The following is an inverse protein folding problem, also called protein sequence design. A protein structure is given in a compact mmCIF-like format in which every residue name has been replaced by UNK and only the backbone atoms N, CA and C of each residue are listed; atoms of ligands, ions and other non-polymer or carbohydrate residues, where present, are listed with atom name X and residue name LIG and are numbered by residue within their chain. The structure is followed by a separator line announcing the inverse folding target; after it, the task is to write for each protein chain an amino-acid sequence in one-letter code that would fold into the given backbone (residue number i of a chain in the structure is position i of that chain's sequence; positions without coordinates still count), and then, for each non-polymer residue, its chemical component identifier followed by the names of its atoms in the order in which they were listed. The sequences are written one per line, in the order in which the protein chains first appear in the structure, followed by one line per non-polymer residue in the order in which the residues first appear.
data_IF_249713886111
#
_entry.id   IF_249713886111
#
_cell.length_a   1.000
_cell.length_b   1.000
_cell.length_c   1.000
_cell.angle_alpha   90.00
_cell.angle_beta   90.00
_cell.angle_gamma   90.00
#
_symmetry.space_group_name_H-M   'P 1'
#
loop_
_entity.id
_entity.type
_entity.pdbx_description
1 polymer ?
#
# COMPACT_ATOMS: atom_id res chain seq x y z
N UNK A 1 -0.53 6.12 6.18
CA UNK A 1 -0.40 5.53 7.94
C UNK A 1 1.10 5.14 8.69
N UNK A 2 1.57 5.88 9.28
CA UNK A 2 2.79 5.24 9.59
C UNK A 2 2.49 4.42 11.15
N UNK A 3 2.82 2.96 10.68
CA UNK A 3 2.64 1.85 12.22
C UNK A 3 3.25 0.99 12.72
N UNK A 4 4.39 0.67 11.45
CA UNK A 4 5.97 -0.15 12.05
C UNK A 4 7.08 1.06 12.23
N UNK A 5 7.16 -0.10 13.92
CA UNK A 5 8.47 0.88 14.27
C UNK A 5 9.70 0.32 14.84
N UNK A 6 10.82 0.41 14.79
CA UNK A 6 11.84 -0.35 14.77
C UNK A 6 11.84 -1.57 15.77
N UNK A 7 11.17 -1.57 17.03
CA UNK A 7 10.99 -2.53 17.46
C UNK A 7 9.97 -3.81 17.16
N UNK A 8 9.02 -3.21 16.46
CA UNK A 8 8.28 -4.29 15.72
C UNK A 8 9.24 -5.19 14.59
N UNK A 9 9.85 -4.45 13.64
CA UNK A 9 10.84 -4.86 12.82
C UNK A 9 11.43 -5.97 13.62
N UNK A 10 12.30 -5.94 14.87
CA UNK A 10 12.94 -6.55 15.39
C UNK A 10 12.50 -7.98 15.83
N UNK A 11 10.94 -7.44 16.25
CA UNK A 11 9.99 -9.00 16.78
C UNK A 11 9.79 -9.63 15.59
N UNK A 12 9.48 -9.31 15.10
CA UNK A 12 8.62 -9.59 13.25
C UNK A 12 10.06 -10.41 12.45
N UNK A 13 11.15 -9.56 12.59
CA UNK A 13 11.95 -10.38 11.68
C UNK A 13 13.45 -11.30 12.33
N UNK A 14 13.18 -11.21 13.46
CA UNK A 14 14.29 -11.74 14.69
C UNK A 14 15.89 -11.31 14.55
N UNK A 15 16.40 -9.37 14.50
CA UNK A 15 16.97 -9.07 14.54
C UNK A 15 16.94 -8.24 15.32
N UNK A 16 18.51 -7.91 15.48
CA UNK A 16 19.37 -6.68 16.45
C UNK A 16 18.92 -5.48 15.90
N UNK A 17 18.34 -4.75 17.05
CA UNK A 17 17.96 -3.19 16.49
C UNK A 17 19.07 -2.38 15.54
N UNK A 18 20.37 -2.57 15.63
CA UNK A 18 20.94 -1.99 14.54
C UNK A 18 20.76 -2.05 13.02
N UNK A 19 20.20 -3.72 12.87
CA UNK A 19 20.06 -3.89 11.53
C UNK A 19 18.86 -2.96 10.54
N UNK A 20 17.86 -2.93 10.81
CA UNK A 20 16.52 -2.27 10.99
C UNK A 20 16.88 -1.05 10.41
N UNK A 21 17.72 -0.19 11.19
CA UNK A 21 18.04 1.57 10.97
C UNK A 21 18.98 1.19 9.52
N UNK A 22 19.86 0.53 9.74
CA UNK A 22 20.93 0.06 8.33
C UNK A 22 19.80 -0.36 7.11
N UNK A 23 18.98 -0.57 7.04
CA UNK A 23 17.96 -1.09 6.36
C UNK A 23 17.20 -0.08 5.52
N UNK A 24 16.54 0.88 6.89
CA UNK A 24 15.71 2.08 6.57
C UNK A 24 16.04 3.24 5.65
N UNK A 25 17.47 3.55 6.84
CA UNK A 25 18.23 4.73 5.87
C UNK A 25 17.41 5.62 6.03
N UNK A 26 16.95 6.55 4.71
CA UNK A 26 16.38 7.65 4.56
C UNK A 26 14.81 7.27 4.56
N UNK A 27 14.49 6.31 4.41
CA UNK A 27 12.92 5.74 4.15
C UNK A 27 12.15 6.87 5.20
N UNK A 28 10.83 7.07 4.37
CA UNK A 28 9.89 8.26 5.35
C UNK A 28 9.38 7.81 6.73
N UNK A 29 9.15 8.62 7.58
CA UNK A 29 8.73 8.49 9.11
C UNK A 29 8.52 9.50 9.44
N UNK A 30 7.23 8.93 10.44
CA UNK A 30 6.66 10.30 11.50
C UNK A 30 7.16 9.62 13.29
N UNK A 31 7.34 10.53 14.00
CA UNK A 31 7.65 10.52 14.97
C UNK A 31 6.50 10.08 16.23
N UNK A 32 6.28 8.79 16.60
CA UNK A 32 4.80 7.97 17.68
C UNK A 32 5.52 8.88 18.58
N UNK A 33 5.04 9.14 19.69
CA UNK A 33 5.98 9.78 20.89
C UNK A 33 7.07 9.36 20.96
N UNK A 34 7.82 8.51 21.53
CA UNK A 34 9.46 8.51 21.95
C UNK A 34 10.29 7.65 20.81
N UNK A 35 9.32 7.05 19.68
CA UNK A 35 9.31 6.48 18.43
C UNK A 35 9.62 7.22 17.38
N UNK A 36 10.09 6.49 16.12
CA UNK A 36 9.85 6.62 14.76
C UNK A 36 8.89 5.52 14.11
N UNK A 37 7.95 5.82 13.17
CA UNK A 37 7.15 5.15 12.47
C UNK A 37 6.73 4.81 11.23
N UNK A 38 6.32 3.66 10.66
CA UNK A 38 6.73 4.16 9.21
C UNK A 38 6.13 3.44 8.48
N UNK A 39 5.83 3.52 6.91
CA UNK A 39 4.62 2.88 6.74
C UNK A 39 4.95 1.86 6.15
N UNK A 40 4.09 0.35 6.50
CA UNK A 40 4.18 -0.80 5.95
C UNK A 40 4.69 -0.65 3.90
N UNK A 41 3.97 -0.23 3.05
CA UNK A 41 4.60 0.39 1.87
C UNK A 41 5.85 0.52 1.85
N UNK A 42 6.30 1.38 2.36
CA UNK A 42 7.85 1.81 2.34
C UNK A 42 8.98 1.10 2.59
N UNK A 43 8.26 0.38 3.81
CA UNK A 43 9.47 -0.28 4.38
C UNK A 43 9.73 -1.58 3.69
N UNK A 44 8.96 -2.38 3.05
CA UNK A 44 8.88 -3.76 2.39
C UNK A 44 9.56 -3.60 1.45
N UNK A 45 9.65 -3.16 0.24
CA UNK A 45 10.87 -2.60 -0.59
C UNK A 45 12.06 -2.47 -0.16
N UNK A 46 12.71 -1.44 0.96
CA UNK A 46 13.83 -1.54 1.61
C UNK A 46 14.25 -2.79 2.34
N UNK A 47 13.43 -3.34 2.75
CA UNK A 47 13.66 -4.70 3.55
C UNK A 47 14.35 -5.80 2.33
N UNK A 48 13.50 -5.88 1.81
CA UNK A 48 13.97 -6.69 -0.02
C UNK A 48 15.09 -6.73 -0.72
N UNK A 49 15.14 -5.02 -0.89
CA UNK A 49 16.75 -4.65 -1.51
C UNK A 49 17.99 -4.89 -0.95
N UNK A 50 17.47 -4.57 0.32
CA UNK A 50 18.62 -4.28 1.34
C UNK A 50 19.33 -5.96 2.27
N UNK A 51 18.45 -6.86 2.25
CA UNK A 51 18.32 -8.07 3.30
C UNK A 51 19.02 -9.53 1.90
N UNK A 52 19.80 -10.27 2.47
CA UNK A 52 20.51 -11.00 1.33
C UNK A 52 19.00 -11.94 0.75
N UNK A 53 18.68 -12.48 2.31
CA UNK A 53 17.67 -14.07 1.92
C UNK A 53 16.33 -13.01 1.51
N UNK A 54 15.97 -11.62 1.09
CA UNK A 54 14.32 -10.97 1.18
C UNK A 54 13.71 -11.41 2.42
N UNK A 55 12.31 -11.32 1.98
CA UNK A 55 11.05 -11.63 3.01
C UNK A 55 10.76 -12.93 2.96
N UNK A 56 10.41 -13.22 3.73
CA UNK A 56 9.98 -14.52 3.55
C UNK A 56 8.38 -14.60 3.75
N UNK A 57 7.52 -15.02 3.28
CA UNK A 57 6.05 -15.35 3.79
C UNK A 57 5.43 -14.57 5.17
N UNK A 58 6.68 -15.97 5.66
CA UNK A 58 5.82 -15.69 7.64
C UNK A 58 6.48 -14.36 8.14
N UNK A 59 7.45 -13.75 7.52
CA UNK A 59 7.48 -12.47 8.42
C UNK A 59 7.29 -11.50 7.64
N UNK A 60 6.67 -11.18 6.39
CA UNK A 60 5.82 -10.65 5.74
C UNK A 60 4.17 -10.13 6.54
N UNK A 61 3.62 -11.70 6.44
CA UNK A 61 2.73 -11.88 7.52
C UNK A 61 2.35 -11.45 8.59
N UNK A 62 3.85 -11.41 9.20
CA UNK A 62 3.63 -10.93 10.70
C UNK A 62 3.73 -9.57 10.82
N UNK A 63 4.66 -8.90 9.67
CA UNK A 63 4.99 -7.79 9.44
C UNK A 63 3.25 -6.67 9.43
N UNK A 64 2.23 -7.42 8.04
CA UNK A 64 1.00 -6.80 8.08
C UNK A 64 0.11 -7.29 9.27
N UNK A 65 0.45 -8.12 10.37
CA UNK A 65 -0.41 -8.40 11.27
C UNK A 65 -0.79 -7.17 12.44
N UNK A 66 1.01 -7.31 12.84
CA UNK A 66 1.54 -5.50 13.29
C UNK A 66 0.81 -4.63 12.92
N UNK A 67 1.08 -3.88 11.09
CA UNK A 67 0.20 -2.98 10.75
C UNK A 67 -1.20 -2.85 11.21
N UNK A 68 -1.96 -3.92 10.46
CA UNK A 68 -3.14 -4.05 11.06
C UNK A 68 -3.75 -3.72 12.57
N UNK A 69 -3.35 -4.37 13.72
CA UNK A 69 -3.70 -4.21 14.86
C UNK A 69 -3.08 -2.65 15.58
N UNK A 70 -1.87 -1.62 14.65
CA UNK A 70 -2.31 -0.79 14.96
C UNK A 70 -2.92 0.43 13.85
N UNK A 71 -3.33 -0.53 13.07
CA UNK A 71 -4.31 0.83 12.16
C UNK A 71 -5.84 0.64 12.76
N UNK A 72 -6.39 -0.12 13.02
CA UNK A 72 -7.82 -0.06 13.82
C UNK A 72 -7.87 0.81 14.82
N UNK A 73 -7.06 1.65 15.38
CA UNK A 73 -7.06 2.38 16.50
C UNK A 73 -7.39 3.99 15.66
N UNK A 74 -7.80 4.02 14.49
CA UNK A 74 -8.12 5.13 13.37
C UNK A 74 -7.34 5.68 12.36
N UNK A 75 -7.89 5.98 10.70
CA UNK A 75 -7.54 7.11 10.67
C UNK A 75 -8.56 6.23 8.98
N UNK A 76 -9.58 7.53 8.15
CA UNK A 76 -9.37 7.32 6.95
C UNK A 76 -8.35 6.81 6.41
N UNK A 77 -8.36 5.89 5.40
CA UNK A 77 -7.20 4.99 4.78
C UNK A 77 -7.52 5.44 3.02
N UNK A 78 -8.73 6.19 2.78
CA UNK A 78 -8.89 6.54 1.35
C UNK A 78 -7.76 7.02 0.64
N UNK A 79 -7.12 8.50 0.86
CA UNK A 79 -6.39 9.11 0.63
C UNK A 79 -4.69 8.80 0.87
N UNK A 80 -4.73 8.67 -0.57
CA UNK A 80 -3.08 7.76 -0.55
C UNK A 80 -1.44 8.96 0.14
N UNK A 81 -2.12 10.12 -0.56
CA UNK A 81 -0.86 11.23 -0.24
C UNK A 81 -0.18 11.78 -1.73
N UNK A 82 0.18 12.77 -2.07
CA UNK A 82 0.81 13.37 -3.50
C UNK A 82 1.68 12.16 -3.81
N UNK A 83 2.77 11.57 -2.49
CA UNK A 83 3.72 11.09 -3.41
C UNK A 83 3.38 9.73 -3.71
N UNK A 84 1.85 8.90 -3.36
CA UNK A 84 1.92 7.80 -3.91
C UNK A 84 2.09 6.93 -4.81
N UNK A 85 2.07 7.87 -6.28
CA UNK A 85 2.17 6.86 -7.12
C UNK A 85 3.96 6.46 -7.43
N UNK A 86 5.10 7.07 -6.75
CA UNK A 86 6.05 6.75 -6.51
C UNK A 86 6.19 6.00 -5.60
N UNK A 87 5.80 6.02 -4.86
CA UNK A 87 5.38 5.00 -3.35
C UNK A 87 5.15 3.29 -4.21
N UNK A 88 3.87 3.61 -4.81
CA UNK A 88 3.41 2.61 -5.07
C UNK A 88 3.82 2.10 -6.47
N UNK A 89 4.91 2.69 -7.57
CA UNK A 89 5.57 1.91 -8.31
C UNK A 89 7.12 1.10 -7.25
N UNK A 90 7.53 1.91 -6.30
CA UNK A 90 8.49 1.21 -5.48
C UNK A 90 8.37 -0.40 -5.09
N UNK A 91 7.17 -0.10 -4.78
CA UNK A 91 6.59 -1.25 -3.96
C UNK A 91 6.14 -2.58 -5.02
N UNK A 92 5.38 -2.13 -6.24
CA UNK A 92 5.25 -2.76 -7.15
C UNK A 92 6.12 -3.74 -7.98
N UNK A 93 7.36 -2.94 -7.96
CA UNK A 93 8.63 -3.28 -8.23
C UNK A 93 9.04 -4.65 -7.33
N UNK A 94 9.19 -4.09 -6.63
CA UNK A 94 9.69 -5.29 -5.15
C UNK A 94 8.64 -6.75 -5.28
N UNK A 95 7.72 -6.71 -5.63
CA UNK A 95 6.76 -7.75 -5.44
C UNK A 95 7.15 -8.92 -5.84
N UNK A 96 7.14 -9.96 -5.60
CA UNK A 96 7.09 -11.55 -6.11
C UNK A 96 6.06 -11.95 -7.13
N UNK A 97 6.35 -13.09 -7.88
CA UNK A 97 5.62 -13.09 -8.76
C UNK A 97 3.71 -13.67 -8.76
N UNK A 98 3.92 -14.12 -7.02
CA UNK A 98 2.84 -14.68 -6.63
C UNK A 98 2.00 -13.43 -5.90
N UNK A 99 2.67 -12.60 -5.71
CA UNK A 99 2.46 -11.08 -4.80
C UNK A 99 1.68 -10.38 -5.90
N UNK A 100 2.28 -10.15 -7.14
CA UNK A 100 2.17 -9.47 -8.50
C UNK A 100 0.90 -10.43 -9.48
N UNK A 101 0.59 -11.80 -8.95
CA UNK A 101 -0.30 -12.21 -9.08
C UNK A 101 -2.09 -11.42 -8.55
N UNK A 102 -1.54 -11.73 -7.37
CA UNK A 102 -2.64 -11.25 -6.53
C UNK A 102 -3.27 -9.87 -6.44
N UNK A 103 -1.94 -8.58 -7.27
CA UNK A 103 -2.20 -7.76 -7.12
C UNK A 103 -3.16 -7.27 -8.51
N UNK A 104 -2.79 -8.30 -9.68
CA UNK A 104 -3.79 -8.51 -10.66
C UNK A 104 -5.01 -8.34 -9.98
N UNK A 105 -5.02 -9.37 -9.66
CA UNK A 105 -6.37 -9.85 -9.05
C UNK A 105 -7.20 -8.97 -8.95
N UNK A 106 -7.13 -7.99 -7.11
CA UNK A 106 -7.74 -6.87 -7.21
C UNK A 106 -7.35 -5.45 -7.80
N UNK A 107 -6.89 -5.40 -8.69
CA UNK A 107 -7.16 -4.24 -10.09
C UNK A 107 -8.26 -5.24 -10.82
N UNK A 108 -8.20 -6.38 -11.36
CA UNK A 108 -9.18 -6.76 -12.05
C UNK A 108 -10.51 -6.47 -11.55
N UNK A 109 -10.83 -7.17 -9.90
CA UNK A 109 -11.86 -6.63 -8.70
C UNK A 109 -12.62 -5.39 -9.35
N UNK A 110 -11.30 -4.14 -8.83
CA UNK A 110 -11.43 -3.21 -9.27
C UNK A 110 -12.29 -2.51 -10.00
N UNK A 111 -11.58 -2.84 -11.26
CA UNK A 111 -11.86 -2.14 -12.57
C UNK A 111 -13.02 -2.63 -13.11
N UNK A 112 -13.79 -3.88 -12.59
CA UNK A 112 -14.95 -4.54 -12.53
C UNK A 112 -15.77 -3.82 -12.04
N UNK A 113 -15.92 -3.54 -11.01
CA UNK A 113 -16.69 -2.45 -9.80
C UNK A 113 -17.03 -1.30 -10.20
N UNK A 114 -15.81 -0.66 -10.74
CA UNK A 114 -16.30 0.95 -11.27
C UNK A 114 -16.77 0.98 -12.58
N UNK A 115 -16.14 -0.58 -13.66
CA UNK A 115 -17.86 -0.76 -14.66
C UNK A 115 -19.19 -0.86 -14.74
N UNK A 116 -19.62 -1.29 -13.30
CA UNK A 116 -20.81 -1.77 -12.96
C UNK A 116 -21.41 -0.49 -12.65
N UNK A 117 -20.55 0.29 -12.32
CA UNK A 117 -21.15 2.01 -11.09
C UNK A 117 -21.17 2.88 -12.57
N UNK A 118 -21.02 2.91 -13.46
CA UNK A 118 -21.20 3.78 -14.81
C UNK A 118 -20.18 4.95 -14.31
N UNK A 119 -19.45 4.93 -13.39
CA UNK A 119 -18.37 6.26 -12.94
C UNK A 119 -17.98 6.76 -14.55
N UNK A 120 -18.30 8.49 -14.53
CA UNK A 120 -17.28 9.10 -15.38
C UNK A 120 -16.55 8.99 -16.18
N UNK A 121 -16.36 9.47 -17.03
CA UNK A 121 -14.96 8.91 -18.45
C UNK A 121 -14.11 9.88 -18.03
N UNK A 122 -13.76 10.76 -17.08
CA UNK A 122 -12.79 11.18 -16.23
C UNK A 122 -11.89 10.51 -15.72
N UNK A 123 -12.74 9.21 -14.56
CA UNK A 123 -12.06 8.46 -14.11
C UNK A 123 -11.44 6.95 -14.48
N UNK A 124 -12.02 7.35 -15.74
CA UNK A 124 -11.61 5.90 -16.22
C UNK A 124 -10.25 6.23 -16.99
N UNK A 125 -10.13 7.65 -17.24
CA UNK A 125 -9.20 8.49 -18.09
C UNK A 125 -7.53 8.23 -17.40
N UNK A 126 -7.76 7.48 -16.00
CA UNK A 126 -6.86 7.46 -14.73
C UNK A 126 -6.72 6.33 -14.74
N UNK A 127 -7.24 5.22 -15.06
CA UNK A 127 -7.85 3.64 -14.33
C UNK A 127 -6.68 3.33 -14.20
N UNK A 128 -5.58 3.30 -14.97
CA UNK A 128 -4.24 2.69 -14.79
C UNK A 128 -3.53 3.01 -13.60
N UNK A 129 -3.60 4.76 -13.48
CA UNK A 129 -3.01 4.88 -12.34
C UNK A 129 -3.71 4.68 -10.87
N UNK A 130 -4.86 4.88 -10.97
CA UNK A 130 -5.64 4.08 -9.46
C UNK A 130 -5.13 3.13 -9.07
N UNK A 131 -5.29 1.79 -10.78
CA UNK A 131 -4.72 0.25 -10.36
C UNK A 131 -3.70 0.29 -9.29
N UNK A 132 -2.48 1.12 -10.51
CA UNK A 132 -1.15 1.16 -9.49
C UNK A 132 -1.47 1.32 -8.29
N UNK A 133 -2.36 2.58 -8.07
CA UNK A 133 -2.33 3.09 -6.33
C UNK A 133 -2.76 2.27 -5.24
N UNK A 134 -4.01 1.54 -5.93
CA UNK A 134 -4.65 0.10 -4.68
C UNK A 134 -3.20 -0.68 -4.10
N UNK A 135 -2.18 -0.95 -5.09
CA UNK A 135 -1.00 -1.74 -3.93
C UNK A 135 -0.66 -1.08 -2.61
N UNK A 136 -1.13 0.67 -2.19
CA UNK A 136 -0.62 1.35 -1.16
C UNK A 136 -1.99 0.95 -0.32
N UNK A 137 -2.51 0.64 -0.47
CA UNK A 137 -4.51 0.30 0.16
C UNK A 137 -4.12 -0.79 1.22
N UNK A 138 -3.93 -0.52 2.27
CA UNK A 138 -3.45 -1.48 3.45
C UNK A 138 -4.87 -3.07 3.29
N UNK A 139 -5.45 -2.75 2.62
CA UNK A 139 -6.01 -3.97 3.00
C UNK A 139 -5.49 -4.98 1.63
N UNK A 140 -5.62 -4.51 0.59
CA UNK A 140 -5.50 -4.68 -0.47
C UNK A 140 -3.49 -5.16 -0.53
N UNK A 141 -2.76 -4.52 0.34
CA UNK A 141 -1.41 -4.87 0.46
C UNK A 141 -1.53 -6.15 1.92
N UNK A 142 -2.20 -5.83 2.43
CA UNK A 142 -2.80 -7.21 3.44
C UNK A 142 -2.71 -8.63 2.61
N UNK A 143 -3.74 -8.23 1.83
CA UNK A 143 -4.05 -9.95 1.26
C UNK A 143 -3.04 -10.28 -0.05
N UNK A 144 -2.61 -8.91 -0.67
CA UNK A 144 -1.21 -8.89 -1.12
C UNK A 144 -0.40 -10.23 -0.85
N UNK A 145 0.10 -9.59 0.39
CA UNK A 145 1.21 -10.70 0.90
C UNK A 145 1.31 -11.81 2.09
N UNK A 146 -0.60 -12.16 2.31
CA UNK A 146 -1.15 -12.34 2.94
C UNK A 146 -1.59 -13.94 2.08
N UNK A 147 -2.40 -13.67 1.49
CA UNK A 147 -3.50 -14.25 0.49
C UNK A 147 -4.49 -14.73 1.23
N UNK A 148 -4.60 -13.67 2.35
CA UNK A 148 -6.03 -14.30 2.95
C UNK A 148 -7.30 -13.19 2.55
N UNK A 149 -8.48 -13.86 2.08
CA UNK A 149 -9.30 -13.28 1.46
C UNK A 149 -10.20 -12.48 2.03
N UNK A 150 -10.25 -12.80 3.70
CA UNK A 150 -11.24 -12.06 4.70
C UNK A 150 -10.98 -10.65 4.87
N UNK A 151 -9.60 -9.94 4.22
CA UNK A 151 -9.67 -8.79 4.76
C UNK A 151 -9.61 -7.96 3.18
N UNK A 152 -10.53 -8.90 1.98
CA UNK A 152 -10.31 -7.84 1.33
C UNK A 152 -11.87 -7.15 1.35
N UNK A 153 -11.42 -5.68 0.84
CA UNK A 153 -12.80 -4.99 0.85
C UNK A 153 -14.12 -5.13 0.47
N UNK A 154 -15.08 -4.38 0.54
CA UNK A 154 -16.15 -4.63 -0.68
C UNK A 154 -15.90 -3.98 -1.67
N UNK A 155 -15.55 -4.52 -2.68
CA UNK A 155 -15.47 -4.07 -4.62
C UNK A 155 -16.41 -2.93 -4.68
N UNK A 156 -18.09 -3.46 -4.35
CA UNK A 156 -18.89 -2.16 -5.19
C UNK A 156 -19.00 -1.16 -4.47
N UNK A 157 -18.55 -1.24 -2.73
CA UNK A 157 -18.45 0.36 -1.96
C UNK A 157 -17.32 0.92 -2.39
N UNK A 158 -16.21 0.14 -2.06
CA UNK A 158 -14.94 0.70 -2.18
C UNK A 158 -14.11 1.17 -3.44
N UNK A 159 -14.62 0.62 -4.34
CA UNK A 159 -14.03 1.05 -5.73
C UNK A 159 -14.44 2.48 -6.39
N UNK A 160 -15.68 2.50 -6.31
CA UNK A 160 -15.84 4.21 -6.42
C UNK A 160 -15.41 5.05 -5.26
N UNK A 161 -15.49 4.91 -4.09
CA UNK A 161 -15.21 5.75 -3.24
C UNK A 161 -13.47 6.01 -3.29
N UNK A 162 -13.01 4.73 -3.27
CA UNK A 162 -11.63 4.95 -3.39
C UNK A 162 -11.01 5.89 -5.16
N UNK A 163 -11.27 5.20 -6.03
CA UNK A 163 -11.68 6.61 -7.09
C UNK A 163 -11.88 7.79 -7.08
N UNK A 164 -12.66 8.62 -6.42
CA UNK A 164 -13.43 9.71 -6.17
C UNK A 164 -11.93 10.67 -5.46
N UNK A 165 -11.51 9.74 -4.55
CA UNK A 165 -10.31 10.31 -3.42
C UNK A 165 -9.43 10.46 -4.24
N UNK A 166 -8.88 9.40 -4.98
CA UNK A 166 -7.52 9.41 -5.54
C UNK A 166 -7.27 9.91 -6.81
N UNK A 167 -8.60 10.12 -7.77
CA UNK A 167 -8.56 10.69 -8.86
C UNK A 167 -7.73 11.61 -9.15
N UNK A 168 -6.81 12.10 -9.86
CA UNK A 168 -5.76 13.51 -10.36
C UNK A 168 -6.76 14.51 -10.57
N UNK A 169 -7.56 15.75 -9.79
CA UNK A 169 -7.55 17.21 -10.68
C UNK A 169 -7.43 16.73 -12.29
N UNK A 170 -8.97 16.59 -12.49
CA UNK A 170 -8.86 17.32 -14.15
C UNK A 170 -8.19 18.45 -14.56
N UNK A 171 -6.96 18.70 -14.88
CA UNK A 171 -6.43 20.32 -14.99
C UNK A 171 -7.44 20.83 -16.14
N UNK A 172 -8.04 22.13 -15.60
CA UNK A 172 -8.76 22.70 -16.40
C UNK A 172 -9.04 23.14 -17.68
N UNK A 173 -9.61 22.37 -19.20
CA UNK A 173 -9.60 22.85 -19.67
C UNK A 173 -9.39 24.62 -20.34
N UNK A 174 -8.00 24.70 -20.28
CA UNK A 174 -7.92 26.26 -20.79
C UNK A 174 -9.15 26.64 -21.90
N UNK A 175 -10.49 26.83 -21.60
CA UNK A 175 -10.99 27.22 -22.50
C UNK A 175 -10.16 28.24 -23.95
N UNK A 176 -9.43 27.27 -25.54
CA UNK A 176 -9.48 28.43 -25.90
C UNK A 176 -10.29 29.55 -26.76
N UNK A 177 -9.60 30.65 -25.93
CA UNK A 177 -10.25 31.76 -27.25
C UNK A 177 -10.26 32.23 -28.47
#
# INVERSE_FOLDING_TARGET
MFTITVPDLQACLRVSSATPKGWLGDCPRERTGPRYAYRLPDILPRIRERRPRGLSAAEARSLVEVDRVKRSYGEDTLYLGEDARERAQRLVNSLTESESERLAYCQSQFTAALVERLLDREVFTHIEFLRLLLALHPDILAYVMTADDAVLPDWRAFAPAFAVINAPESTPIKEAA
#
